data_IF_479593980101
#
_entry.id   IF_479593980101
#
_cell.length_a   1.000
_cell.length_b   1.000
_cell.length_c   1.000
_cell.angle_alpha   90.00
_cell.angle_beta   90.00
_cell.angle_gamma   90.00
#
_symmetry.space_group_name_H-M   'P 1'
#
loop_
_entity.id
_entity.type
_entity.pdbx_description
1 polymer ?
#
# COMPACT_ATOMS: atom_id res chain seq x y z
N UNK A 1 41.39 2.48 -20.42
CA UNK A 1 41.04 1.82 -20.96
C UNK A 1 39.62 1.95 -21.33
N UNK A 2 39.01 2.05 -22.69
CA UNK A 2 38.21 2.37 -23.47
C UNK A 2 36.22 1.79 -22.06
N UNK A 3 35.74 2.71 -22.61
CA UNK A 3 34.42 2.89 -21.71
C UNK A 3 33.18 1.96 -22.12
N UNK A 4 32.64 0.96 -22.00
CA UNK A 4 31.54 0.34 -22.53
C UNK A 4 29.74 0.97 -21.85
N UNK A 5 29.23 0.80 -22.52
CA UNK A 5 27.75 0.61 -22.50
C UNK A 5 26.72 0.39 -23.17
N UNK A 6 25.14 -0.15 -22.90
CA UNK A 6 24.54 -0.80 -24.03
C UNK A 6 22.94 -0.53 -23.67
N UNK A 7 22.06 -0.27 -24.68
CA UNK A 7 20.85 -0.13 -24.05
C UNK A 7 20.50 -1.58 -23.79
N UNK A 8 19.33 -1.49 -22.92
CA UNK A 8 18.65 -3.04 -21.82
C UNK A 8 18.68 -4.18 -23.09
N UNK A 9 18.45 -3.72 -24.42
CA UNK A 9 18.44 -5.11 -25.23
C UNK A 9 19.66 -5.56 -26.51
N UNK A 10 20.54 -4.42 -25.83
CA UNK A 10 22.05 -4.70 -26.00
C UNK A 10 22.55 -4.48 -27.87
N UNK A 11 21.18 -4.00 -28.53
CA UNK A 11 21.01 -4.04 -29.78
C UNK A 11 22.06 -2.49 -30.04
N UNK A 12 22.42 -1.69 -29.33
CA UNK A 12 23.08 -0.30 -29.53
C UNK A 12 24.14 -0.25 -28.05
N UNK A 13 25.76 -0.32 -28.44
CA UNK A 13 26.46 0.05 -28.31
C UNK A 13 27.07 1.22 -28.03
N UNK A 14 27.93 1.81 -27.12
CA UNK A 14 28.24 3.11 -26.68
C UNK A 14 29.62 2.69 -26.16
N UNK A 15 30.66 3.50 -26.96
CA UNK A 15 32.05 3.22 -26.45
C UNK A 15 32.78 4.97 -26.51
N UNK A 16 33.46 5.29 -25.47
CA UNK A 16 33.51 6.20 -24.96
C UNK A 16 35.64 6.10 -24.72
N UNK A 17 36.35 6.80 -25.33
CA UNK A 17 37.65 6.73 -24.94
C UNK A 17 38.16 6.58 -23.17
N UNK A 18 37.36 6.94 -22.27
CA UNK A 18 37.79 6.71 -21.24
C UNK A 18 35.90 7.08 -20.22
N UNK A 19 35.30 6.94 -19.05
CA UNK A 19 34.72 6.99 -18.11
C UNK A 19 35.00 8.32 -17.78
N UNK A 20 33.48 9.39 -18.28
CA UNK A 20 33.98 10.56 -17.51
C UNK A 20 34.31 10.68 -16.09
N UNK A 21 35.10 11.73 -15.45
CA UNK A 21 34.92 11.92 -14.29
C UNK A 21 33.89 12.43 -13.35
N UNK A 22 32.82 12.49 -13.72
CA UNK A 22 31.65 12.92 -13.20
C UNK A 22 30.40 12.96 -14.00
N UNK A 23 29.43 12.87 -13.21
CA UNK A 23 28.20 13.42 -13.89
C UNK A 23 27.52 14.07 -13.24
N UNK A 24 26.03 14.49 -14.42
CA UNK A 24 25.00 15.52 -13.62
C UNK A 24 23.72 14.80 -13.73
N UNK A 25 23.06 15.28 -12.56
CA UNK A 25 21.76 15.04 -12.13
C UNK A 25 20.84 15.86 -12.69
N UNK A 26 19.60 15.64 -13.59
CA UNK A 26 18.65 16.61 -13.91
C UNK A 26 17.14 15.99 -13.53
N UNK A 27 16.49 17.39 -12.47
CA UNK A 27 15.37 16.83 -11.95
C UNK A 27 14.05 17.50 -12.74
N UNK A 28 14.46 17.59 -13.96
CA UNK A 28 12.91 18.52 -15.01
C UNK A 28 12.27 17.13 -15.51
N UNK A 29 11.01 17.87 -15.13
CA UNK A 29 10.02 16.75 -15.83
C UNK A 29 10.00 15.52 -16.79
N UNK A 30 10.74 16.70 -17.76
CA UNK A 30 10.63 15.77 -19.66
C UNK A 30 12.36 15.01 -19.22
N UNK A 31 13.08 15.17 -18.46
CA UNK A 31 13.88 14.54 -17.96
C UNK A 31 13.78 13.26 -17.21
N UNK A 32 13.00 13.22 -16.17
CA UNK A 32 12.47 12.16 -15.50
C UNK A 32 11.32 10.91 -16.61
N UNK A 33 10.47 12.35 -17.31
CA UNK A 33 9.47 11.27 -18.39
C UNK A 33 10.10 10.28 -19.46
N UNK A 34 11.13 11.44 -19.64
CA UNK A 34 12.23 10.05 -20.96
C UNK A 34 13.34 9.10 -20.34
N UNK A 35 13.39 9.31 -18.99
CA UNK A 35 14.42 8.54 -18.20
C UNK A 35 13.37 7.26 -17.66
N UNK A 36 11.83 7.59 -17.31
CA UNK A 36 11.17 6.71 -16.48
C UNK A 36 11.85 6.66 -15.21
N UNK A 37 12.37 7.55 -14.44
CA UNK A 37 13.04 7.21 -12.62
C UNK A 37 12.50 8.95 -12.53
N UNK A 38 13.25 8.93 -11.25
CA UNK A 38 12.92 9.94 -10.25
C UNK A 38 13.79 11.22 -11.10
N UNK A 39 14.76 11.11 -11.20
CA UNK A 39 15.80 12.24 -12.00
C UNK A 39 16.47 11.34 -13.13
N UNK A 40 17.13 11.56 -13.79
CA UNK A 40 18.08 11.69 -15.00
C UNK A 40 19.30 11.69 -14.87
N UNK A 41 20.43 11.03 -14.91
CA UNK A 41 21.68 10.93 -14.35
C UNK A 41 22.39 11.08 -16.00
N UNK A 42 23.14 12.26 -16.33
CA UNK A 42 23.50 11.96 -17.82
C UNK A 42 25.09 12.84 -17.86
N UNK A 43 25.69 11.95 -18.83
CA UNK A 43 27.42 12.39 -19.01
C UNK A 43 27.32 13.74 -20.00
N UNK A 44 28.04 14.63 -20.05
CA UNK A 44 28.00 15.93 -20.91
C UNK A 44 29.31 15.39 -21.24
N UNK A 45 29.46 15.25 -22.58
CA UNK A 45 30.40 14.79 -23.27
C UNK A 45 30.28 16.00 -24.80
N UNK A 46 31.67 15.24 -25.49
CA UNK A 46 31.81 16.06 -26.66
C UNK A 46 31.21 14.61 -27.80
N UNK A 47 30.72 15.38 -28.68
CA UNK A 47 29.65 14.10 -29.68
C UNK A 47 31.38 13.84 -30.44
N UNK A 48 32.30 13.93 -31.03
CA UNK A 48 33.28 13.39 -31.40
C UNK A 48 33.63 11.92 -30.87
N UNK A 49 33.69 12.46 -29.48
CA UNK A 49 34.31 11.46 -28.18
C UNK A 49 33.16 10.22 -28.37
N UNK A 50 32.11 10.21 -28.81
CA UNK A 50 31.38 9.14 -28.40
C UNK A 50 31.32 8.43 -30.13
N UNK A 51 31.63 6.82 -29.81
CA UNK A 51 30.95 6.11 -30.88
C UNK A 51 29.96 5.23 -30.50
N UNK A 52 28.92 5.23 -31.60
CA UNK A 52 27.43 4.59 -31.76
C UNK A 52 27.50 3.43 -32.63
N UNK A 53 27.51 2.19 -32.52
CA UNK A 53 27.29 1.04 -32.99
C UNK A 53 25.88 0.16 -32.66
N UNK A 54 25.51 0.28 -33.77
CA UNK A 54 23.70 -0.11 -34.24
C UNK A 54 23.73 -0.81 -35.40
N UNK A 55 23.86 -2.08 -35.26
CA UNK A 55 24.08 -2.73 -36.53
C UNK A 55 22.75 -2.98 -37.06
N UNK A 56 21.64 -3.24 -36.33
CA UNK A 56 20.38 -3.23 -36.75
C UNK A 56 19.33 -2.02 -36.68
N UNK A 57 20.25 -0.94 -36.64
CA UNK A 57 19.07 0.54 -36.98
C UNK A 57 18.05 0.64 -36.02
N UNK A 58 18.60 0.34 -34.89
CA UNK A 58 17.24 0.27 -33.70
C UNK A 58 17.34 1.85 -32.97
N UNK A 59 18.67 2.81 -32.97
CA UNK A 59 18.68 4.30 -32.95
C UNK A 59 17.31 5.11 -33.45
N UNK A 60 16.66 5.64 -32.55
CA UNK A 60 15.18 6.33 -33.12
C UNK A 60 15.47 7.64 -32.50
N UNK A 61 14.92 8.71 -33.07
CA UNK A 61 14.86 10.09 -32.70
C UNK A 61 13.90 10.89 -32.41
N UNK A 62 13.36 11.19 -31.06
CA UNK A 62 11.91 12.18 -31.13
C UNK A 62 12.49 13.59 -30.54
N UNK A 63 11.97 14.27 -31.68
CA UNK A 63 12.26 15.86 -30.90
C UNK A 63 10.74 16.45 -29.91
N UNK A 64 11.59 16.48 -28.71
CA UNK A 64 10.83 17.19 -27.22
C UNK A 64 11.01 18.63 -27.14
N UNK A 65 9.43 18.90 -28.29
CA UNK A 65 9.19 20.73 -27.73
C UNK A 65 8.97 21.22 -26.64
N UNK A 66 8.22 20.05 -25.35
CA UNK A 66 7.91 20.80 -24.44
C UNK A 66 9.05 20.72 -23.44
N UNK A 67 9.66 21.08 -23.26
CA UNK A 67 11.04 21.51 -22.62
C UNK A 67 10.96 22.51 -21.89
N UNK A 68 11.21 22.75 -20.48
CA UNK A 68 11.11 23.72 -19.30
C UNK A 68 11.96 24.70 -19.69
N UNK A 69 13.50 24.12 -20.58
CA UNK A 69 14.48 25.24 -21.36
C UNK A 69 13.63 26.16 -22.55
N UNK A 70 12.56 25.88 -23.05
CA UNK A 70 11.84 26.80 -24.12
C UNK A 70 12.41 26.28 -25.11
N UNK A 71 13.14 25.34 -24.97
CA UNK A 71 14.02 24.75 -26.46
C UNK A 71 13.94 23.58 -27.21
N UNK A 72 13.78 22.90 -28.27
CA UNK A 72 13.59 21.88 -28.50
C UNK A 72 14.88 21.40 -28.81
N UNK A 73 14.67 19.33 -28.04
CA UNK A 73 16.14 18.54 -27.89
C UNK A 73 15.36 17.69 -28.49
N UNK A 74 16.56 17.19 -29.34
CA UNK A 74 16.41 15.85 -29.69
C UNK A 74 16.77 14.50 -29.27
N UNK A 75 15.86 14.35 -29.04
CA UNK A 75 16.24 12.84 -27.67
C UNK A 75 16.07 11.34 -28.64
N UNK A 76 17.66 11.06 -28.31
CA UNK A 76 18.16 9.33 -29.41
C UNK A 76 17.55 8.16 -28.33
N UNK A 77 17.00 7.35 -29.18
CA UNK A 77 16.64 6.27 -27.76
C UNK A 77 16.15 4.65 -28.60
N UNK A 78 16.98 3.85 -28.06
CA UNK A 78 16.78 2.49 -28.87
C UNK A 78 14.90 2.00 -29.01
N UNK A 79 14.66 2.13 -30.48
CA UNK A 79 13.42 1.66 -30.63
C UNK A 79 12.51 0.31 -30.37
N UNK A 80 13.71 -0.60 -30.22
CA UNK A 80 13.67 -2.24 -29.64
C UNK A 80 13.04 -2.74 -28.34
N UNK A 81 13.57 -1.96 -26.94
CA UNK A 81 13.55 -2.05 -25.74
C UNK A 81 13.18 -0.79 -25.08
N UNK A 82 13.29 0.92 -25.56
CA UNK A 82 12.72 2.13 -25.11
C UNK A 82 13.97 2.97 -24.68
N UNK A 83 15.50 2.09 -24.47
CA UNK A 83 16.13 2.94 -23.13
C UNK A 83 16.43 4.18 -24.01
N UNK A 84 16.87 5.09 -23.36
CA UNK A 84 17.22 6.21 -23.77
C UNK A 84 18.55 6.59 -24.00
N UNK A 85 19.03 6.72 -25.18
CA UNK A 85 20.75 6.83 -25.20
C UNK A 85 21.29 8.17 -25.10
N UNK A 86 20.97 9.08 -25.53
CA UNK A 86 21.76 10.44 -25.83
C UNK A 86 20.74 11.29 -26.21
N UNK A 87 20.82 13.17 -25.29
CA UNK A 87 20.30 13.99 -26.53
C UNK A 87 20.74 15.27 -26.62
N UNK A 88 20.40 15.90 -27.86
CA UNK A 88 20.73 16.51 -28.31
C UNK A 88 20.38 18.36 -28.41
N UNK A 89 21.14 19.03 -27.87
CA UNK A 89 20.20 20.14 -27.91
C UNK A 89 21.12 21.45 -29.00
N UNK A 90 19.99 22.53 -29.28
CA UNK A 90 20.81 23.48 -30.10
C UNK A 90 21.55 24.61 -28.95
N UNK A 91 21.04 24.72 -27.94
CA UNK A 91 21.83 25.59 -27.27
C UNK A 91 23.59 25.01 -26.67
N UNK A 92 23.78 23.61 -26.96
CA UNK A 92 25.48 23.77 -26.90
C UNK A 92 25.49 23.00 -28.19
N UNK A 93 25.78 23.02 -29.37
CA UNK A 93 26.55 22.17 -30.45
C UNK A 93 27.56 21.65 -30.14
N UNK A 94 27.83 20.53 -31.07
CA UNK A 94 28.95 19.68 -30.64
C UNK A 94 28.95 18.79 -29.34
N UNK A 95 27.89 19.12 -28.45
CA UNK A 95 28.06 18.44 -27.35
C UNK A 95 26.48 17.72 -27.08
N UNK A 96 27.06 16.56 -26.71
CA UNK A 96 25.70 15.38 -26.46
C UNK A 96 25.42 14.86 -24.71
N UNK A 97 24.35 14.87 -24.88
CA UNK A 97 23.93 14.59 -23.36
C UNK A 97 23.83 13.25 -23.16
N UNK A 98 24.97 12.29 -23.14
CA UNK A 98 24.67 10.92 -22.92
C UNK A 98 24.29 10.56 -21.56
N UNK A 99 23.37 9.13 -21.68
CA UNK A 99 22.76 8.47 -20.33
C UNK A 99 23.68 7.91 -19.63
N UNK A 100 23.90 8.41 -18.22
CA UNK A 100 24.76 7.88 -17.62
C UNK A 100 24.48 6.07 -17.73
N UNK A 101 23.40 5.99 -17.37
CA UNK A 101 22.44 4.54 -16.81
C UNK A 101 22.87 3.46 -18.39
N UNK A 102 23.07 3.88 -19.27
CA UNK A 102 23.72 3.20 -20.49
C UNK A 102 25.06 1.89 -19.52
N UNK A 103 25.36 2.18 -18.94
CA UNK A 103 27.24 1.96 -18.34
C UNK A 103 26.33 0.94 -16.56
N UNK A 104 27.50 0.37 -16.71
CA UNK A 104 27.86 -0.23 -15.41
C UNK A 104 28.18 0.44 -14.34
N UNK A 105 28.70 1.06 -14.54
CA UNK A 105 29.62 1.90 -13.10
C UNK A 105 29.95 3.45 -13.90
N UNK A 106 28.92 4.23 -13.15
CA UNK A 106 28.24 5.48 -13.05
C UNK A 106 29.42 6.52 -12.28
N UNK A 107 30.20 7.19 -12.63
CA UNK A 107 30.76 8.53 -12.12
C UNK A 107 29.56 9.05 -11.13
N UNK A 108 30.44 9.67 -9.63
CA UNK A 108 29.42 10.88 -9.11
C UNK A 108 29.00 11.06 -9.28
N UNK A 109 27.63 12.02 -8.85
CA UNK A 109 26.91 13.36 -9.65
C UNK A 109 27.72 14.40 -8.88
N UNK A 110 28.28 15.17 -9.66
CA UNK A 110 29.37 16.99 -8.70
C UNK A 110 27.89 17.85 -9.44
N UNK A 111 26.82 17.83 -9.90
CA UNK A 111 26.19 18.76 -10.22
C UNK A 111 24.34 18.57 -10.39
N UNK A 112 23.55 19.09 -10.14
CA UNK A 112 21.97 19.04 -10.00
C UNK A 112 21.49 20.22 -10.63
N UNK A 113 20.66 19.70 -11.56
CA UNK A 113 19.94 20.83 -12.25
C UNK A 113 18.20 20.53 -12.01
N UNK A 114 17.60 22.00 -12.33
CA UNK A 114 16.31 22.04 -11.99
C UNK A 114 16.11 21.35 -10.10
N UNK A 115 16.70 21.52 -9.41
CA UNK A 115 16.50 20.68 -7.89
C UNK A 115 15.15 21.66 -8.00
N UNK A 116 14.14 22.18 -8.14
CA UNK A 116 13.31 23.37 -7.60
C UNK A 116 12.01 22.11 -8.50
N UNK A 117 12.88 20.71 -9.22
CA UNK A 117 11.70 19.79 -9.83
C UNK A 117 11.76 18.50 -9.13
N UNK A 118 12.91 18.55 -7.93
CA UNK A 118 12.81 17.20 -7.26
C UNK A 118 12.01 16.47 -6.67
N UNK A 119 11.66 15.66 -7.01
CA UNK A 119 10.38 14.79 -5.89
C UNK A 119 10.98 14.74 -4.23
N UNK A 120 9.70 15.34 -3.30
CA UNK A 120 10.35 16.14 -2.25
C UNK A 120 10.83 14.83 -1.06
N UNK A 121 11.03 13.52 -1.30
CA UNK A 121 11.37 12.31 -1.27
C UNK A 121 12.56 11.57 -1.44
N UNK A 122 12.97 12.11 -2.74
CA UNK A 122 14.29 11.99 -3.29
C UNK A 122 15.42 12.85 -2.36
N UNK A 123 16.25 11.99 -1.77
CA UNK A 123 17.83 13.23 -1.12
C UNK A 123 18.92 12.18 -1.86
N UNK A 124 19.96 13.03 -2.55
CA UNK A 124 21.23 12.60 -3.02
C UNK A 124 22.11 12.97 -1.95
N UNK A 125 22.73 11.74 -1.11
CA UNK A 125 23.59 12.35 -0.10
C UNK A 125 25.30 11.53 -1.09
N UNK A 126 26.02 12.37 -0.94
CA UNK A 126 27.18 12.59 -2.02
C UNK A 126 27.78 11.50 -0.93
N UNK A 127 27.85 10.62 -1.06
CA UNK A 127 28.85 9.61 0.04
C UNK A 127 30.29 9.80 0.03
N UNK A 128 30.86 10.16 0.82
CA UNK A 128 32.13 9.87 1.19
C UNK A 128 32.20 8.57 1.25
N UNK A 129 33.46 8.73 0.39
CA UNK A 129 34.29 7.23 0.06
C UNK A 129 34.05 6.25 0.74
N UNK A 130 33.56 5.37 0.62
CA UNK A 130 33.25 3.66 1.39
C UNK A 130 34.61 2.95 1.49
N UNK A 131 35.24 2.98 2.84
CA UNK A 131 36.27 2.55 2.22
C UNK A 131 35.88 0.70 2.73
N UNK A 132 36.50 0.34 1.54
CA UNK A 132 36.61 -1.25 1.63
C UNK A 132 37.07 -2.01 2.52
N UNK A 133 36.05 -2.73 2.95
CA UNK A 133 36.70 -3.61 4.39
C UNK A 133 37.58 -4.41 4.02
N UNK A 134 39.09 -3.97 4.07
CA UNK A 134 40.30 -5.40 4.04
C UNK A 134 39.79 -6.54 4.84
N UNK A 135 39.74 -7.39 4.28
CA UNK A 135 39.31 -9.12 5.26
C UNK A 135 38.40 -9.90 4.49
N UNK A 136 38.05 -9.87 3.04
CA UNK A 136 37.27 -10.98 3.30
C UNK A 136 38.13 -12.08 2.65
N UNK A 137 38.41 -13.20 3.58
CA UNK A 137 38.71 -14.15 3.26
C UNK A 137 38.42 -15.22 2.58
N UNK A 138 38.13 -15.25 0.96
CA UNK A 138 37.69 -15.98 0.18
C UNK A 138 38.04 -17.60 0.47
N UNK A 139 37.17 -18.53 0.84
CA UNK A 139 37.20 -19.68 1.51
C UNK A 139 36.96 -20.42 0.13
N UNK A 140 37.44 -21.06 -0.46
CA UNK A 140 37.31 -22.17 -1.84
C UNK A 140 36.90 -23.27 -1.32
N UNK A 141 35.54 -23.41 -0.66
CA UNK A 141 35.37 -25.42 -1.14
C UNK A 141 35.37 -26.10 -2.63
N UNK A 142 35.95 -26.86 -2.78
CA UNK A 142 36.00 -27.96 -3.40
C UNK A 142 34.86 -28.99 -3.51
N UNK A 143 34.04 -29.73 -4.19
CA UNK A 143 33.01 -30.38 -3.73
C UNK A 143 33.88 -32.26 -4.16
N UNK A 144 33.45 -33.02 -3.38
CA UNK A 144 33.90 -34.46 -3.38
C UNK A 144 32.74 -35.01 -3.74
N UNK A 145 33.03 -36.22 -4.68
CA UNK A 145 32.00 -37.17 -5.39
C UNK A 145 31.46 -38.22 -4.10
N UNK A 146 30.40 -38.70 -4.49
CA UNK A 146 29.78 -40.11 -4.46
C UNK A 146 28.57 -40.00 -3.19
N UNK A 147 27.23 -40.39 -3.65
CA UNK A 147 26.78 -41.76 -3.43
C UNK A 147 25.21 -41.70 -4.27
N UNK A 148 24.63 -42.13 -4.55
CA UNK A 148 23.40 -42.27 -5.60
C UNK A 148 22.21 -42.54 -4.92
N UNK A 149 20.74 -41.64 -5.12
CA UNK A 149 19.29 -42.33 -5.03
C UNK A 149 18.99 -41.40 -5.64
N UNK A 150 17.89 -41.94 -6.94
CA UNK A 150 16.97 -41.02 -7.63
C UNK A 150 16.06 -40.88 -6.86
N UNK A 151 15.35 -39.54 -7.29
CA UNK A 151 13.79 -39.30 -7.04
C UNK A 151 13.89 -37.86 -7.58
N UNK A 152 12.68 -38.03 -8.93
CA UNK A 152 12.38 -36.52 -9.61
C UNK A 152 11.56 -35.92 -9.07
N UNK A 153 12.46 -34.27 -8.68
CA UNK A 153 11.19 -33.38 -9.33
C UNK A 153 12.17 -31.95 -8.83
N UNK A 154 13.21 -31.43 -9.76
CA UNK A 154 13.64 -30.32 -9.72
C UNK A 154 13.06 -29.56 -10.66
N UNK A 155 12.03 -28.38 -9.82
CA UNK A 155 11.88 -26.66 -10.18
C UNK A 155 11.46 -26.23 -8.92
N UNK A 156 11.81 -25.08 -8.57
CA UNK A 156 11.17 -24.19 -7.43
C UNK A 156 12.07 -24.60 -6.28
N UNK A 157 13.31 -24.38 -6.03
CA UNK A 157 14.12 -24.30 -4.38
C UNK A 157 14.44 -22.88 -4.85
N UNK A 158 13.90 -21.43 -4.23
CA UNK A 158 14.85 -20.64 -4.19
C UNK A 158 15.58 -20.68 -2.92
N UNK A 159 17.09 -20.72 -3.33
CA UNK A 159 17.81 -20.60 -2.43
C UNK A 159 18.05 -19.65 -1.59
N UNK A 160 17.71 -19.91 0.30
CA UNK A 160 17.70 -19.04 1.00
C UNK A 160 18.99 -18.26 1.19
N UNK A 161 18.90 -17.23 1.29
CA UNK A 161 19.43 -15.77 1.98
C UNK A 161 19.65 -16.02 3.17
N UNK A 162 20.28 -16.61 4.01
CA UNK A 162 21.17 -16.71 5.47
C UNK A 162 20.79 -14.79 5.75
N UNK A 163 19.48 -14.59 6.69
CA UNK A 163 19.32 -13.50 7.73
C UNK A 163 20.69 -14.28 9.02
N UNK A 164 21.93 -12.80 8.40
CA UNK A 164 22.83 -13.04 9.41
C UNK A 164 22.02 -12.70 10.96
N UNK A 165 22.48 -13.83 12.27
CA UNK A 165 21.76 -14.10 13.14
C UNK A 165 22.24 -12.50 13.95
N UNK A 166 21.40 -11.82 14.68
CA UNK A 166 21.39 -10.65 15.95
C UNK A 166 22.43 -11.21 16.59
N UNK A 167 23.26 -10.91 16.78
CA UNK A 167 24.62 -10.95 17.89
C UNK A 167 24.48 -9.91 19.18
N UNK A 168 23.41 -9.94 20.02
CA UNK A 168 22.86 -9.23 21.18
C UNK A 168 24.39 -9.16 21.81
N UNK A 169 24.79 -8.38 21.84
CA UNK A 169 25.80 -7.83 23.55
C UNK A 169 26.68 -6.23 23.57
N UNK A 170 25.94 -5.74 24.32
CA UNK A 170 25.85 -4.41 24.51
C UNK A 170 27.38 -3.89 24.66
N UNK A 171 27.67 -2.70 24.45
CA UNK A 171 27.55 -1.32 24.79
C UNK A 171 27.83 -0.02 24.59
N UNK A 172 27.23 1.24 24.80
CA UNK A 172 27.05 2.19 24.78
C UNK A 172 28.33 2.95 24.61
N UNK A 173 28.10 4.03 23.72
CA UNK A 173 27.97 5.64 24.62
C UNK A 173 28.69 6.75 23.08
N UNK A 174 28.35 8.02 23.19
CA UNK A 174 27.82 8.86 22.22
C UNK A 174 28.48 9.91 21.52
N UNK A 175 27.07 10.69 20.77
CA UNK A 175 27.57 11.99 20.46
C UNK A 175 27.31 12.38 18.78
N UNK A 176 26.88 13.43 18.59
CA UNK A 176 25.54 14.39 18.74
C UNK A 176 25.86 15.27 17.54
N UNK A 177 24.27 15.47 17.50
CA UNK A 177 23.77 17.16 17.23
C UNK A 177 22.09 16.78 16.65
N UNK A 178 21.68 17.46 16.89
CA UNK A 178 19.87 17.96 16.90
C UNK A 178 18.67 17.14 15.95
N UNK A 179 17.62 17.36 16.96
CA UNK A 179 16.14 16.85 16.59
C UNK A 179 15.26 16.74 17.46
N UNK A 180 14.90 17.66 18.28
CA UNK A 180 13.61 16.91 18.97
C UNK A 180 12.99 16.28 18.86
N UNK A 181 12.65 15.06 19.84
CA UNK A 181 11.38 14.67 19.62
C UNK A 181 10.89 14.11 21.13
N UNK A 182 9.72 14.67 21.57
CA UNK A 182 9.62 14.49 22.80
C UNK A 182 8.67 12.69 23.16
N UNK A 183 10.14 11.71 23.52
CA UNK A 183 9.73 10.14 23.99
C UNK A 183 9.56 10.26 25.01
N UNK A 184 8.42 10.03 25.36
CA UNK A 184 8.06 9.70 26.57
C UNK A 184 8.80 8.28 27.49
N UNK A 185 9.88 8.03 27.91
CA UNK A 185 10.72 7.30 28.34
C UNK A 185 9.83 6.68 29.63
N UNK A 186 8.46 5.77 29.06
CA UNK A 186 8.14 4.86 30.11
C UNK A 186 9.44 3.95 31.40
N UNK A 187 10.38 4.66 32.41
CA UNK A 187 10.79 3.24 33.37
C UNK A 187 10.06 2.00 33.09
N UNK A 188 10.33 0.80 32.45
CA UNK A 188 9.90 -0.77 32.45
C UNK A 188 10.58 -1.15 33.94
N UNK A 189 10.00 -0.98 34.89
CA UNK A 189 10.12 -2.04 36.36
C UNK A 189 9.81 -3.15 35.73
N UNK A 190 10.88 -3.49 36.10
CA UNK A 190 11.12 -5.11 35.39
C UNK A 190 10.70 -6.72 36.23
N UNK A 191 9.19 -6.19 36.82
CA UNK A 191 8.53 -6.97 37.47
C UNK A 191 6.90 -7.60 36.31
N UNK A 192 6.85 -7.31 35.12
CA UNK A 192 5.89 -7.42 34.26
C UNK A 192 6.43 -8.43 33.35
N UNK A 193 7.25 -8.78 32.98
CA UNK A 193 8.17 -9.63 32.73
C UNK A 193 7.64 -11.35 33.07
N UNK A 194 7.93 -11.53 34.64
CA UNK A 194 7.56 -12.67 35.21
C UNK A 194 5.72 -13.10 35.00
N UNK A 195 4.92 -11.69 35.14
CA UNK A 195 3.53 -11.96 35.12
C UNK A 195 3.05 -11.77 33.20
N UNK A 196 3.93 -11.68 32.39
CA UNK A 196 3.81 -11.85 31.02
C UNK A 196 3.93 -13.22 30.54
N UNK A 197 4.88 -14.06 31.21
CA UNK A 197 4.83 -15.70 30.94
C UNK A 197 3.69 -16.28 31.73
N UNK A 198 3.30 -16.04 33.06
CA UNK A 198 2.24 -16.30 34.15
C UNK A 198 0.78 -16.49 32.46
N UNK A 199 0.72 -15.04 32.23
CA UNK A 199 -0.67 -14.86 31.12
C UNK A 199 -0.09 -15.61 29.95
N UNK A 200 0.90 -15.53 29.42
CA UNK A 200 1.21 -16.41 27.99
C UNK A 200 0.79 -18.06 28.54
N UNK A 201 1.49 -18.63 29.59
CA UNK A 201 0.74 -19.92 29.79
C UNK A 201 -0.96 -19.81 29.83
N UNK A 202 -1.54 -19.37 30.47
CA UNK A 202 -2.61 -19.07 30.85
C UNK A 202 -3.78 -18.87 29.77
N UNK A 203 -3.33 -18.16 29.10
CA UNK A 203 -4.28 -18.09 27.63
C UNK A 203 -3.76 -19.53 26.52
N UNK A 204 -2.67 -20.32 26.85
CA UNK A 204 -2.56 -21.75 25.94
C UNK A 204 -3.35 -22.48 26.56
N UNK A 205 -3.75 -22.58 27.70
CA UNK A 205 -4.58 -23.60 28.19
C UNK A 205 -6.17 -23.42 28.28
N UNK A 206 -6.37 -21.72 28.38
CA UNK A 206 -7.86 -21.51 27.67
C UNK A 206 -8.26 -21.67 26.37
N UNK A 207 -6.97 -22.61 25.66
CA UNK A 207 -7.58 -22.41 23.98
C UNK A 207 -7.83 -23.62 23.22
N UNK A 208 -7.63 -24.77 24.40
CA UNK A 208 -8.41 -26.33 23.94
C UNK A 208 -9.96 -26.03 23.83
N UNK A 209 -10.27 -25.76 22.83
CA UNK A 209 -11.81 -26.03 22.40
C UNK A 209 -12.03 -25.83 20.83
N UNK A 210 -13.32 -26.36 20.39
CA UNK A 210 -14.10 -25.97 19.04
C UNK A 210 -13.52 -24.48 18.10
N UNK A 211 -13.32 -23.50 19.29
CA UNK A 211 -13.26 -22.16 19.02
C UNK A 211 -12.05 -21.93 19.02
N UNK A 212 -10.62 -22.71 19.33
CA UNK A 212 -9.37 -22.09 19.30
C UNK A 212 -8.80 -22.92 17.97
N UNK A 213 -9.55 -24.09 17.41
CA UNK A 213 -9.34 -24.45 15.99
C UNK A 213 -9.89 -23.22 14.69
N UNK A 214 -10.95 -22.96 15.19
CA UNK A 214 -11.65 -21.76 14.33
C UNK A 214 -11.22 -20.61 14.04
N UNK A 215 -10.46 -19.93 15.70
CA UNK A 215 -9.86 -18.63 15.83
C UNK A 215 -8.38 -19.31 14.78
N UNK A 216 -7.51 -20.11 15.56
CA UNK A 216 -6.23 -20.47 14.78
C UNK A 216 -6.35 -20.52 12.63
N UNK A 217 -7.61 -21.17 12.34
CA UNK A 217 -7.56 -20.99 10.68
C UNK A 217 -7.53 -19.45 10.34
N UNK A 218 -8.82 -19.12 10.96
CA UNK A 218 -9.13 -17.56 10.73
C UNK A 218 -7.91 -16.57 11.02
N UNK A 219 -6.89 -16.88 11.74
CA UNK A 219 -5.61 -15.70 12.16
C UNK A 219 -4.68 -16.23 11.15
N UNK A 220 -4.82 -17.87 10.55
CA UNK A 220 -3.52 -18.02 9.23
C UNK A 220 -4.43 -17.73 8.11
N UNK A 221 -5.90 -17.66 7.85
CA UNK A 221 -6.02 -17.51 6.27
C UNK A 221 -6.70 -15.56 5.93
N UNK A 222 -7.03 -14.89 7.07
CA UNK A 222 -7.80 -13.94 6.83
C UNK A 222 -6.91 -12.70 7.30
N UNK A 223 -5.64 -12.85 8.23
CA UNK A 223 -5.34 -11.84 8.86
C UNK A 223 -3.76 -11.76 8.34
N UNK A 224 -3.78 -10.85 7.47
CA UNK A 224 -2.21 -10.65 7.05
C UNK A 224 -1.50 -9.03 7.68
N UNK A 225 -0.57 -9.92 8.14
CA UNK A 225 0.56 -8.69 9.13
C UNK A 225 0.95 -8.18 8.31
N UNK A 226 1.09 -7.07 7.93
CA UNK A 226 2.45 -6.27 6.59
C UNK A 226 3.04 -5.65 7.86
N UNK A 227 4.38 -5.20 7.58
CA UNK A 227 5.26 -4.66 8.00
C UNK A 227 4.61 -2.91 8.08
N UNK A 228 5.15 -2.25 9.40
CA UNK A 228 4.05 -0.60 8.92
C UNK A 228 5.17 0.07 7.79
N UNK A 229 6.54 -0.30 7.50
CA UNK A 229 7.44 0.71 6.77
C UNK A 229 7.04 0.29 5.32
N UNK A 230 6.10 -0.32 4.69
CA UNK A 230 5.36 -0.42 3.63
C UNK A 230 3.52 -0.08 3.43
N UNK A 231 3.21 0.73 4.51
CA UNK A 231 1.74 0.27 4.54
C UNK A 231 1.13 2.04 4.27
N UNK A 232 0.73 2.61 3.10
CA UNK A 232 0.29 3.94 3.23
C UNK A 232 -1.19 4.15 4.00
N UNK A 233 -1.79 2.62 4.33
CA UNK A 233 -3.19 3.02 4.85
C UNK A 233 -3.53 3.44 6.04
N UNK A 234 -2.57 3.96 6.52
CA UNK A 234 -2.97 5.47 7.78
C UNK A 234 -4.42 5.74 7.50
N UNK A 235 -4.38 6.49 5.99
CA UNK A 235 -5.20 7.60 5.56
C UNK A 235 -6.64 6.46 5.26
N UNK A 236 -6.61 5.28 5.13
CA UNK A 236 -8.01 4.37 4.84
C UNK A 236 -8.48 4.32 6.20
N UNK A 237 -7.88 4.31 7.32
CA UNK A 237 -8.90 4.08 8.53
C UNK A 237 -9.78 5.30 9.37
N UNK A 238 -9.76 6.38 8.68
CA UNK A 238 -10.49 7.52 9.31
C UNK A 238 -11.89 6.96 8.30
N UNK A 239 -11.14 7.11 7.12
CA UNK A 239 -12.43 6.79 5.63
C UNK A 239 -13.20 5.72 6.04
N UNK A 240 -12.93 4.37 6.40
CA UNK A 240 -13.64 3.12 7.23
C UNK A 240 -14.43 3.55 8.16
N UNK A 241 -14.00 4.35 8.91
CA UNK A 241 -14.69 4.47 10.38
C UNK A 241 -15.84 5.83 9.94
N UNK A 242 -15.52 6.64 9.11
CA UNK A 242 -16.75 7.34 8.58
C UNK A 242 -17.81 6.95 7.90
N UNK A 243 -17.39 5.34 7.37
CA UNK A 243 -18.33 4.96 6.52
C UNK A 243 -19.24 4.26 7.39
N UNK A 244 -18.12 3.82 8.61
CA UNK A 244 -19.21 3.24 9.71
C UNK A 244 -20.03 4.24 10.22
N UNK A 245 -19.81 5.15 10.58
CA UNK A 245 -20.40 5.95 11.32
C UNK A 245 -22.06 6.38 9.78
N UNK A 246 -21.65 6.90 8.92
CA UNK A 246 -23.04 7.02 7.91
C UNK A 246 -23.09 5.75 7.83
N UNK A 247 -23.21 4.47 8.02
CA UNK A 247 -24.00 3.26 7.63
C UNK A 247 -25.19 3.42 9.07
N UNK A 248 -24.48 3.65 9.99
CA UNK A 248 -25.30 3.78 11.12
C UNK A 248 -26.45 4.71 11.36
N UNK A 249 -26.08 6.08 10.59
CA UNK A 249 -26.91 6.86 10.99
C UNK A 249 -28.03 6.82 9.69
N UNK A 250 -27.87 5.91 8.56
CA UNK A 250 -29.28 5.96 7.79
C UNK A 250 -30.02 4.56 8.14
N UNK A 251 -29.31 3.71 8.99
CA UNK A 251 -29.86 2.43 9.43
C UNK A 251 -30.83 3.02 10.44
N UNK A 252 -30.28 4.20 11.53
CA UNK A 252 -31.27 5.08 12.59
C UNK A 252 -32.58 5.95 11.70
N UNK A 253 -32.24 6.40 10.81
CA UNK A 253 -32.81 7.43 9.69
C UNK A 253 -33.80 6.24 9.56
N UNK A 254 -33.85 5.14 9.12
CA UNK A 254 -34.66 4.40 8.33
C UNK A 254 -35.21 3.52 9.34
N UNK A 255 -34.83 3.77 10.69
CA UNK A 255 -35.95 3.19 11.93
C UNK A 255 -36.28 4.56 12.31
N UNK A 256 -36.00 5.20 12.17
CA UNK A 256 -37.38 6.81 12.19
C UNK A 256 -38.47 6.86 11.58
N UNK A 257 -38.35 6.96 10.12
CA UNK A 257 -39.11 6.84 8.72
C UNK A 257 -40.14 5.47 8.89
N UNK A 258 -39.62 3.73 9.89
CA UNK A 258 -40.76 3.17 10.07
C UNK A 258 -41.27 3.39 11.08
N UNK A 259 -40.93 4.40 12.24
CA UNK A 259 -41.97 4.89 13.17
C UNK A 259 -42.76 5.98 13.34
N UNK A 260 -42.48 6.47 12.34
CA UNK A 260 -43.46 7.91 11.71
C UNK A 260 -44.44 6.72 10.75
N UNK A 261 -44.33 6.08 9.62
CA UNK A 261 -45.13 5.54 9.09
C UNK A 261 -46.20 4.76 9.87
N UNK A 262 -45.63 3.70 10.46
CA UNK A 262 -46.84 3.15 11.69
C UNK A 262 -47.69 3.86 12.36
N UNK A 263 -47.00 5.60 13.03
CA UNK A 263 -47.50 6.27 13.79
C UNK A 263 -48.87 6.86 12.80
N UNK A 264 -48.67 7.51 11.77
CA UNK A 264 -49.12 8.10 10.63
C UNK A 264 -50.68 6.67 10.56
N UNK A 265 -50.09 5.75 10.48
CA UNK A 265 -51.34 4.57 9.89
C UNK A 265 -51.94 4.71 10.59
N UNK A 266 -51.84 4.67 12.40
CA UNK A 266 -52.40 4.07 13.22
C UNK A 266 -53.35 5.37 13.65
N UNK A 267 -53.13 6.46 13.04
CA UNK A 267 -54.08 7.42 13.24
C UNK A 267 -55.45 7.69 12.76
N UNK A 268 -55.06 7.10 11.45
CA UNK A 268 -56.62 5.63 10.70
C UNK A 268 -57.37 4.81 10.84
N UNK A 269 -56.85 3.80 11.63
CA UNK A 269 -57.10 2.59 11.59
C UNK A 269 -56.87 2.02 13.27
N UNK A 270 -58.23 3.33 13.52
CA UNK A 270 -58.93 3.16 15.00
C UNK A 270 -59.74 1.76 15.32
N UNK A 271 -59.96 1.19 14.34
CA UNK A 271 -60.85 0.19 14.56
C UNK A 271 -60.39 -1.41 14.84
N UNK A 272 -59.19 -1.94 14.38
CA UNK A 272 -58.95 -3.03 14.37
C UNK A 272 -57.39 -3.34 14.48
N UNK A 273 -56.83 -4.11 15.31
CA UNK A 273 -55.52 -4.66 15.66
C UNK A 273 -54.57 -3.52 16.51
N UNK A 274 -54.39 -4.39 18.33
CA UNK A 274 -53.64 -3.58 18.50
C UNK A 274 -51.83 -4.18 18.39
N UNK A 275 -51.92 -4.97 17.25
CA UNK A 275 -50.60 -5.39 17.01
C UNK A 275 -50.26 -4.49 16.13
N UNK A 276 -50.41 -3.56 15.18
CA UNK A 276 -50.01 -2.57 14.63
C UNK A 276 -48.68 -2.04 14.83
N UNK A 277 -49.52 -0.94 16.19
CA UNK A 277 -48.44 -0.56 17.18
C UNK A 277 -47.15 -1.08 18.04
N UNK A 278 -47.18 -2.57 18.41
CA UNK A 278 -46.97 -3.07 19.02
C UNK A 278 -45.42 -3.37 18.06
N UNK A 279 -45.99 -4.19 16.37
CA UNK A 279 -44.90 -4.15 16.07
C UNK A 279 -43.93 -3.65 15.46
N UNK A 280 -45.08 -2.23 15.27
CA UNK A 280 -44.36 -1.00 14.17
C UNK A 280 -42.95 -0.29 15.53
N UNK A 281 -42.92 -0.64 16.53
CA UNK A 281 -42.29 -0.26 17.85
C UNK A 281 -41.18 -0.89 17.63
N UNK A 282 -41.47 -2.19 17.86
CA UNK A 282 -40.36 -3.10 18.00
C UNK A 282 -39.71 -3.30 16.78
N UNK A 283 -40.13 -3.36 15.62
CA UNK A 283 -39.25 -2.95 14.82
C UNK A 283 -38.48 -1.73 14.70
N UNK A 284 -38.65 -0.73 15.08
CA UNK A 284 -37.80 0.59 15.18
C UNK A 284 -36.54 0.65 16.40
N UNK A 285 -37.55 0.06 17.37
CA UNK A 285 -36.00 -0.11 18.57
C UNK A 285 -35.32 -1.16 18.35
N UNK A 286 -35.29 -1.91 17.19
CA UNK A 286 -34.68 -3.25 16.89
C UNK A 286 -33.15 -2.33 15.97
N UNK A 287 -34.14 -1.64 14.81
CA UNK A 287 -33.10 -0.65 13.96
C UNK A 287 -32.28 0.35 14.94
N UNK A 288 -32.71 0.53 15.87
CA UNK A 288 -31.97 1.60 16.77
C UNK A 288 -30.74 0.69 17.14
N UNK A 289 -31.49 -0.26 17.96
CA UNK A 289 -30.06 -1.28 18.62
C UNK A 289 -29.10 -1.15 17.76
N UNK A 290 -29.42 -1.85 16.78
CA UNK A 290 -28.30 -2.77 15.27
C UNK A 290 -27.52 -1.15 14.90
N UNK A 291 -28.01 0.31 14.58
CA UNK A 291 -27.36 1.70 14.43
C UNK A 291 -26.16 1.69 15.83
N UNK A 292 -26.83 1.63 16.63
CA UNK A 292 -25.44 1.42 18.05
C UNK A 292 -24.66 0.53 18.25
N UNK A 293 -25.32 -0.59 17.67
CA UNK A 293 -23.96 -1.83 17.26
C UNK A 293 -22.90 -1.62 16.09
N UNK A 294 -23.35 -1.04 15.60
CA UNK A 294 -22.84 -1.00 14.24
C UNK A 294 -21.49 0.15 14.12
N UNK A 295 -22.10 1.51 15.06
CA UNK A 295 -21.32 2.23 15.49
C UNK A 295 -20.34 2.16 16.69
N UNK A 296 -20.79 1.39 17.46
CA UNK A 296 -19.53 0.64 18.53
C UNK A 296 -18.51 -0.10 17.81
N UNK A 297 -18.67 -1.27 16.80
CA UNK A 297 -17.90 -2.04 15.92
C UNK A 297 -17.03 -1.44 15.26
N UNK A 298 -17.60 0.05 14.57
CA UNK A 298 -16.54 1.01 13.93
C UNK A 298 -15.36 1.46 14.64
N UNK A 299 -15.99 2.21 16.23
CA UNK A 299 -15.39 2.47 17.00
C UNK A 299 -14.03 1.29 17.75
N UNK A 300 -14.46 0.18 17.88
CA UNK A 300 -13.81 -0.72 18.41
C UNK A 300 -12.47 -0.82 17.24
N UNK A 301 -12.97 -0.91 16.47
CA UNK A 301 -12.08 -1.23 15.12
C UNK A 301 -11.32 -0.59 14.95
N UNK A 302 -11.78 1.22 14.97
CA UNK A 302 -10.72 2.20 14.98
C UNK A 302 -9.35 2.57 16.07
N UNK A 303 -9.92 2.01 17.18
CA UNK A 303 -9.11 1.52 18.44
C UNK A 303 -8.16 0.69 18.40
N UNK A 304 -8.48 -0.55 17.60
CA UNK A 304 -8.00 -1.25 18.11
C UNK A 304 -6.91 -1.41 16.61
N UNK A 305 -7.23 -0.76 15.96
CA UNK A 305 -6.48 -0.48 14.48
C UNK A 305 -4.96 0.50 15.16
N UNK A 306 -6.01 1.85 15.19
CA UNK A 306 -5.00 3.03 16.10
C UNK A 306 -3.88 1.62 16.73
N UNK A 307 -4.55 1.69 17.98
CA UNK A 307 -2.94 0.73 19.44
C UNK A 307 -2.32 -0.01 18.17
N UNK A 308 -2.95 -1.13 17.35
CA UNK A 308 -1.46 -1.75 16.10
C UNK A 308 -1.03 -0.95 15.70
N UNK A 309 -0.87 0.28 15.15
CA UNK A 309 -0.08 1.36 14.45
C UNK A 309 0.82 1.91 15.63
N UNK A 310 0.25 2.19 16.93
CA UNK A 310 1.37 2.65 17.75
C UNK A 310 2.50 1.60 18.10
N UNK A 311 2.36 0.52 18.13
CA UNK A 311 3.22 -0.68 18.17
C UNK A 311 3.82 -1.19 16.56
N UNK A 312 3.91 -0.80 15.53
CA UNK A 312 4.31 -0.81 14.47
C UNK A 312 3.98 -2.26 13.61
N UNK A 313 2.77 -2.76 13.98
CA UNK A 313 2.26 -3.86 13.28
C UNK A 313 0.93 -3.39 12.99
N UNK A 314 0.35 -3.69 11.52
CA UNK A 314 -0.62 -3.78 10.44
C UNK A 314 -1.72 -4.34 10.85
N UNK A 315 -2.89 -4.88 10.95
CA UNK A 315 -3.79 -5.58 11.10
C UNK A 315 -4.85 -5.14 9.10
N UNK A 316 -4.14 -6.36 8.16
CA UNK A 316 -4.55 -6.11 7.01
C UNK A 316 -6.28 -7.23 7.09
N UNK A 317 -7.34 -7.08 7.87
CA UNK A 317 -8.43 -8.21 8.03
C UNK A 317 -9.33 -8.44 9.42
N UNK A 318 -10.05 -8.93 9.37
CA UNK A 318 -11.10 -9.06 10.58
C UNK A 318 -12.21 -9.29 10.14
N UNK A 319 -12.74 -10.35 11.71
CA UNK A 319 -14.20 -10.50 11.72
C UNK A 319 -15.14 -9.43 11.69
N UNK A 320 -14.56 -8.11 12.00
CA UNK A 320 -15.29 -7.43 12.04
C UNK A 320 -16.18 -6.97 11.22
N UNK A 321 -15.41 -6.97 9.84
CA UNK A 321 -16.14 -6.78 8.46
C UNK A 321 -17.55 -7.27 7.90
N UNK A 322 -17.14 -9.02 8.15
CA UNK A 322 -17.89 -9.84 7.62
C UNK A 322 -18.90 -9.56 9.15
N UNK A 323 -18.82 -9.83 9.80
CA UNK A 323 -19.88 -9.54 11.15
C UNK A 323 -21.27 -8.57 10.51
N UNK A 324 -20.55 -6.91 10.10
CA UNK A 324 -21.30 -5.66 9.58
C UNK A 324 -21.93 -5.70 8.46
N UNK A 325 -21.42 -6.75 7.37
CA UNK A 325 -22.18 -6.89 5.94
C UNK A 325 -23.22 -8.05 6.32
N UNK A 326 -23.16 -9.16 6.90
CA UNK A 326 -23.94 -9.96 7.64
C UNK A 326 -25.25 -9.38 8.33
N UNK A 327 -24.79 -8.19 9.15
CA UNK A 327 -25.79 -7.94 10.40
C UNK A 327 -26.68 -6.87 9.14
N UNK A 328 -25.72 -5.72 8.28
CA UNK A 328 -26.85 -5.06 7.83
C UNK A 328 -27.57 -5.87 6.46
N UNK A 329 -27.41 -6.98 6.17
CA UNK A 329 -27.68 -8.01 5.17
C UNK A 329 -29.40 -8.32 5.60
N UNK A 330 -29.23 -8.52 6.94
CA UNK A 330 -30.21 -9.13 7.67
C UNK A 330 -31.35 -8.34 8.04
N UNK A 331 -30.98 -7.17 8.08
CA UNK A 331 -31.99 -6.15 8.40
C UNK A 331 -32.45 -5.42 7.14
N UNK A 332 -31.52 -5.25 5.98
CA UNK A 332 -32.03 -4.84 4.92
C UNK A 332 -32.89 -5.98 4.41
N UNK A 333 -32.90 -7.43 4.67
CA UNK A 333 -33.84 -8.56 4.30
C UNK A 333 -35.03 -8.88 4.83
N UNK A 334 -35.14 -8.21 6.55
CA UNK A 334 -36.18 -8.54 7.30
C UNK A 334 -36.81 -7.19 7.13
N UNK A 335 -36.54 -5.77 6.67
CA UNK A 335 -36.64 -4.92 6.36
C UNK A 335 -37.88 -5.32 4.83
N UNK A 336 -37.49 -5.99 3.77
CA UNK A 336 -38.11 -6.03 2.43
C UNK A 336 -39.01 -7.29 2.80
N UNK A 337 -39.33 -8.05 3.40
CA UNK A 337 -39.71 -9.16 3.88
C UNK A 337 -40.97 -8.74 4.87
N UNK A 338 -41.23 -7.61 5.21
CA UNK A 338 -42.51 -6.89 6.57
C UNK A 338 -42.75 -6.17 5.52
N UNK A 339 -42.10 -4.96 3.96
CA UNK A 339 -42.83 -4.47 3.03
C UNK A 339 -43.41 -5.22 2.44
N UNK A 340 -42.84 -6.36 1.82
CA UNK A 340 -43.68 -7.11 1.08
C UNK A 340 -44.74 -7.51 1.68
N UNK A 341 -45.14 -8.37 2.91
CA UNK A 341 -46.36 -9.00 4.17
C UNK A 341 -46.94 -8.23 3.84
N UNK A 342 -46.94 -6.57 4.00
CA UNK A 342 -47.82 -5.48 4.16
C UNK A 342 -48.26 -4.95 2.76
N UNK A 343 -47.78 -5.54 2.04
CA UNK A 343 -48.28 -5.11 0.55
C UNK A 343 -49.53 -6.09 -0.21
N UNK A 344 -48.81 -7.71 0.58
CA UNK A 344 -49.48 -8.64 0.53
C UNK A 344 -50.92 -8.38 0.94
N UNK A 345 -50.98 -7.84 2.22
CA UNK A 345 -52.00 -7.92 3.40
C UNK A 345 -53.18 -6.96 2.98
N UNK A 346 -52.92 -5.66 1.73
CA UNK A 346 -53.22 -4.80 1.37
C UNK A 346 -53.81 -5.06 0.12
N UNK A 347 -53.51 -5.92 -0.39
CA UNK A 347 -53.73 -6.56 -1.67
C UNK A 347 -55.05 -7.43 -1.88
N UNK A 348 -54.47 -8.37 -0.34
CA UNK A 348 -55.80 -9.47 -0.13
C UNK A 348 -57.22 -8.87 0.57
N UNK A 349 -56.96 -7.68 0.98
CA UNK A 349 -57.77 -6.78 1.29
C UNK A 349 -58.35 -5.51 0.48
N UNK A 350 -58.62 -5.64 -0.76
CA UNK A 350 -58.81 -4.27 -1.58
C UNK A 350 -60.28 -3.78 -1.52
N UNK A 351 -61.15 -4.40 -0.33
CA UNK A 351 -62.31 -3.57 0.09
C UNK A 351 -62.06 -2.99 1.13
N UNK A 352 -60.84 -2.58 1.81
CA UNK A 352 -60.24 -1.87 3.35
C UNK A 352 -60.00 -0.55 2.37
N UNK A 353 -59.03 -0.99 1.30
CA UNK A 353 -58.15 -0.11 0.24
C UNK A 353 -59.36 0.99 -0.21
N UNK A 354 -60.48 0.50 -0.72
CA UNK A 354 -61.84 1.24 -2.09
C UNK A 354 -62.31 2.22 -0.47
N UNK A 355 -62.64 1.89 0.36
CA UNK A 355 -63.49 2.53 1.43
C UNK A 355 -62.43 3.78 2.29
N UNK A 356 -61.47 3.51 2.02
CA UNK A 356 -60.13 4.60 2.73
C UNK A 356 -60.32 6.02 1.34
N UNK A 357 -60.57 5.47 0.43
CA UNK A 357 -60.46 6.26 -1.23
C UNK A 357 -61.84 7.31 -1.31
N UNK A 358 -62.58 6.26 -1.06
CA UNK A 358 -63.65 6.83 -1.18
C UNK A 358 -64.81 7.12 -0.19
N UNK A 359 -64.38 7.26 1.06
CA UNK A 359 -65.10 7.53 2.49
C UNK A 359 -64.88 8.99 2.88
N UNK A 360 -64.78 9.92 2.63
CA UNK A 360 -64.33 11.11 2.96
C UNK A 360 -65.89 12.08 2.79
#
# INVERSE_FOLDING_TARGET
MSYHGHCNCESIRITLPRQPPSSTVCHCDCCKRAGGGALSVNYFINEDELTVHDPNATLNMYEDKRTVSGNAVKRYFCSGCGSPVYTKTSKAPGKVLLKAALFDIVSPPVAEVFISKQYQWVTIEQGKKQARPSGAILRKTRPRDNDNALNHHEALELQQLQTHEDNELDYSTPSASSGDEYRVVTRRTTSRALASRADSQQRRQARKGIWGKLTRIWTHNVTLTVQHKSSRDYFALERTFLAYIRTSLVVAQQGVLIAQLYRLQAAEALADRLGFRQVGTSVSVACHCVAIIVALVGAYRFWRQQNAIARGRIYAGGWELNSVGILLGCITLTVLIVSVAIIVEIDIDPSVFVRRILGG
#
